data_IF_067254984722
#
_entry.id   IF_067254984722
#
_cell.length_a   1.000
_cell.length_b   1.000
_cell.length_c   1.000
_cell.angle_alpha   90.00
_cell.angle_beta   90.00
_cell.angle_gamma   90.00
#
_symmetry.space_group_name_H-M   'P 1'
#
loop_
_entity.id
_entity.type
_entity.pdbx_description
1 polymer ?
#
# COMPACT_ATOMS: atom_id res chain seq x y z
N UNK A 1 45.50 11.49 0.17
CA UNK A 1 45.19 10.50 0.73
C UNK A 1 43.61 10.60 1.26
N UNK A 2 43.15 9.13 0.54
CA UNK A 2 41.80 9.06 0.41
C UNK A 2 41.37 7.67 1.51
N UNK A 3 40.63 8.33 2.58
CA UNK A 3 39.84 7.29 3.22
C UNK A 3 39.21 6.93 2.99
N UNK A 4 38.80 5.60 2.70
CA UNK A 4 37.98 4.50 2.52
C UNK A 4 36.49 4.37 2.63
N UNK A 5 35.59 4.14 2.24
CA UNK A 5 33.98 4.42 2.30
C UNK A 5 33.81 3.06 3.80
N UNK A 6 32.99 3.53 4.74
CA UNK A 6 32.46 2.59 5.39
C UNK A 6 31.28 1.86 4.68
N UNK A 7 31.13 0.84 4.71
CA UNK A 7 30.27 -0.33 3.90
C UNK A 7 29.21 -0.45 5.01
N UNK A 8 28.07 0.12 4.78
CA UNK A 8 26.85 -0.34 5.64
C UNK A 8 25.90 -0.94 4.40
N UNK A 9 26.35 -2.48 4.70
CA UNK A 9 25.75 -3.64 4.49
C UNK A 9 25.16 -4.61 5.16
N UNK A 10 23.93 -4.74 5.63
CA UNK A 10 22.92 -5.82 6.19
C UNK A 10 21.45 -5.47 6.55
N UNK A 11 21.27 -4.03 6.80
CA UNK A 11 20.45 -4.02 7.15
C UNK A 11 18.96 -2.57 6.35
N UNK A 12 19.21 -3.31 5.34
CA UNK A 12 18.55 -2.33 4.17
C UNK A 12 17.62 -3.41 3.45
N UNK A 13 17.72 -4.68 3.60
CA UNK A 13 16.61 -5.89 3.09
C UNK A 13 15.26 -5.89 3.72
N UNK A 14 15.51 -5.55 4.95
CA UNK A 14 13.84 -4.89 5.60
C UNK A 14 13.67 -3.48 5.55
N UNK A 15 13.09 -2.72 4.25
CA UNK A 15 12.14 -1.25 3.91
C UNK A 15 11.85 -0.85 5.77
N UNK A 16 12.97 0.11 5.88
CA UNK A 16 12.63 1.09 7.30
C UNK A 16 11.54 1.35 7.89
N UNK A 17 11.29 0.08 8.58
CA UNK A 17 10.55 0.45 9.26
C UNK A 17 9.42 1.64 9.50
N UNK A 18 8.49 1.78 8.69
CA UNK A 18 6.95 2.63 9.20
C UNK A 18 6.85 2.68 10.29
N UNK A 19 7.08 3.43 11.35
CA UNK A 19 6.07 3.86 11.89
C UNK A 19 6.17 5.44 12.36
N UNK A 20 6.41 6.10 11.16
CA UNK A 20 7.07 7.26 11.81
C UNK A 20 6.35 8.57 11.71
N UNK A 21 6.80 9.57 12.16
CA UNK A 21 5.33 10.63 11.86
C UNK A 21 4.76 10.78 10.57
N UNK A 22 5.13 11.04 9.51
CA UNK A 22 5.24 11.16 7.74
C UNK A 22 3.97 9.66 7.53
N UNK A 23 4.53 8.82 7.61
CA UNK A 23 3.88 7.76 7.28
C UNK A 23 2.09 7.65 8.67
N UNK A 24 2.02 7.93 9.51
CA UNK A 24 0.84 8.16 10.13
C UNK A 24 -0.18 9.34 9.86
N UNK A 25 0.94 10.49 9.21
CA UNK A 25 0.18 11.37 8.66
C UNK A 25 -0.71 11.01 7.28
N UNK A 26 0.34 10.17 6.11
CA UNK A 26 -0.21 9.96 5.41
C UNK A 26 -1.54 8.95 4.99
N UNK A 27 -1.35 7.85 5.88
CA UNK A 27 -2.25 6.93 6.69
C UNK A 27 -3.74 7.86 7.17
N UNK A 28 -3.20 8.91 7.79
CA UNK A 28 -4.32 9.60 8.62
C UNK A 28 -4.95 10.35 7.08
N UNK A 29 -4.61 10.99 6.49
CA UNK A 29 -5.31 11.63 4.80
C UNK A 29 -5.87 10.30 4.23
N UNK A 30 -5.35 9.61 4.05
CA UNK A 30 -5.47 9.04 2.71
C UNK A 30 -6.76 8.12 3.96
N UNK A 31 -6.94 7.92 5.29
CA UNK A 31 -8.09 7.13 5.56
C UNK A 31 -9.08 7.89 5.74
N UNK A 32 -8.91 9.46 5.99
CA UNK A 32 -9.85 10.37 5.81
C UNK A 32 -10.80 10.50 4.51
N UNK A 33 -9.93 10.10 3.66
CA UNK A 33 -10.59 10.40 2.09
C UNK A 33 -11.10 9.20 2.05
N UNK A 34 -11.01 8.21 2.60
CA UNK A 34 -11.64 6.46 2.54
C UNK A 34 -13.06 6.71 3.19
N UNK A 35 -13.06 7.14 4.64
CA UNK A 35 -14.17 7.24 5.48
C UNK A 35 -15.02 8.40 4.64
N UNK A 36 -14.69 9.61 4.21
CA UNK A 36 -15.68 10.25 3.66
C UNK A 36 -16.23 9.76 2.15
N UNK A 37 -15.85 8.16 1.33
CA UNK A 37 -16.02 7.68 0.66
C UNK A 37 -17.12 6.86 1.19
N UNK A 38 -17.04 6.30 2.01
CA UNK A 38 -18.06 5.66 3.16
C UNK A 38 -18.41 4.44 2.26
N UNK A 39 -16.94 3.61 1.90
CA UNK A 39 -17.50 2.35 0.67
C UNK A 39 -17.93 1.19 1.68
N UNK A 40 -17.94 1.02 3.13
CA UNK A 40 -17.79 -0.15 4.20
C UNK A 40 -18.73 0.10 5.03
N UNK A 41 -19.68 -0.69 5.93
CA UNK A 41 -20.39 -0.19 6.88
C UNK A 41 -19.42 -0.38 8.28
N UNK A 42 -18.00 -1.31 8.14
CA UNK A 42 -17.06 -1.78 9.43
C UNK A 42 -15.83 -0.59 8.77
N UNK A 43 -15.48 0.02 9.83
CA UNK A 43 -14.45 1.30 9.73
C UNK A 43 -13.52 0.79 9.56
N UNK A 44 -12.83 1.72 8.79
CA UNK A 44 -11.04 1.32 8.04
C UNK A 44 -10.25 1.53 9.73
N UNK A 45 -9.52 -0.06 9.87
CA UNK A 45 -8.78 0.44 10.97
C UNK A 45 -7.55 0.26 10.57
N UNK A 46 -6.80 1.83 11.05
CA UNK A 46 -5.36 1.78 10.56
C UNK A 46 -4.26 1.48 11.67
N UNK A 47 -4.99 1.04 12.89
CA UNK A 47 -3.31 0.57 14.17
C UNK A 47 -2.72 -0.61 13.70
N UNK A 48 -2.68 -1.38 12.83
CA UNK A 48 -2.11 -2.61 12.09
C UNK A 48 -1.78 -2.33 11.11
N UNK A 49 -1.72 -1.01 10.27
CA UNK A 49 -1.85 -0.83 8.86
C UNK A 49 -0.14 -0.17 8.92
N UNK A 50 0.88 -0.43 7.99
CA UNK A 50 2.57 0.17 7.13
C UNK A 50 2.66 -0.06 6.60
N UNK A 51 3.24 1.06 6.02
CA UNK A 51 3.91 1.15 4.88
C UNK A 51 5.53 0.57 5.04
N UNK A 52 5.82 0.06 4.10
CA UNK A 52 7.20 -0.43 3.65
C UNK A 52 7.53 0.33 2.22
N UNK A 53 8.90 0.43 2.27
CA UNK A 53 9.81 1.05 0.97
C UNK A 53 10.56 -0.38 0.65
N UNK A 54 10.27 -1.03 -0.36
CA UNK A 54 10.76 -2.38 -0.43
C UNK A 54 10.98 -2.19 -2.31
N UNK A 55 11.82 -1.43 -2.77
CA UNK A 55 12.11 -1.19 -4.04
C UNK A 55 12.88 -2.67 -4.79
N UNK A 56 13.34 -3.43 -3.84
CA UNK A 56 13.87 -4.77 -4.30
C UNK A 56 12.61 -5.44 -5.27
N UNK A 57 11.49 -5.27 -4.61
CA UNK A 57 10.38 -6.10 -5.00
C UNK A 57 10.00 -6.01 -6.18
N UNK A 58 9.36 -4.37 -6.52
CA UNK A 58 9.03 -4.04 -7.88
C UNK A 58 10.50 -4.34 -9.08
N UNK A 59 11.49 -4.45 -8.70
CA UNK A 59 12.10 -4.93 -9.62
C UNK A 59 11.94 -6.46 -10.28
N UNK A 60 11.05 -7.18 -9.89
CA UNK A 60 11.35 -8.46 -10.25
C UNK A 60 10.47 -8.35 -10.98
N UNK A 61 10.32 -9.19 -12.32
CA UNK A 61 9.56 -8.81 -13.20
C UNK A 61 8.07 -9.00 -13.48
N UNK A 62 7.60 -9.81 -12.44
CA UNK A 62 6.06 -9.70 -12.14
C UNK A 62 5.05 -8.22 -11.43
N UNK A 63 6.47 -8.16 -10.66
CA UNK A 63 5.93 -6.81 -9.62
C UNK A 63 6.67 -5.32 -10.50
N UNK A 64 6.87 -5.54 -11.43
CA UNK A 64 7.83 -4.16 -12.52
C UNK A 64 6.83 -3.33 -12.86
N UNK A 65 5.65 -3.78 -13.38
CA UNK A 65 4.50 -3.31 -13.73
C UNK A 65 3.30 -2.22 -12.52
N UNK A 66 3.57 -2.46 -10.96
CA UNK A 66 3.43 -2.47 -9.90
C UNK A 66 3.79 -0.95 -9.38
N UNK A 67 3.26 0.37 -8.79
CA UNK A 67 3.69 1.26 -8.39
C UNK A 67 3.59 0.66 -6.68
N UNK A 68 2.20 0.26 -6.08
CA UNK A 68 2.72 -0.01 -4.99
C UNK A 68 1.60 -1.42 -5.05
N UNK A 69 2.06 -2.34 -3.86
CA UNK A 69 0.66 -3.33 -3.27
C UNK A 69 0.24 -3.63 -1.93
N UNK A 70 -0.57 -4.27 -1.64
CA UNK A 70 -1.40 -4.31 -0.55
C UNK A 70 -1.01 -5.77 -0.04
N UNK A 71 -0.41 -6.06 1.38
CA UNK A 71 -0.33 -7.44 1.64
C UNK A 71 -1.05 -7.41 3.05
N UNK A 72 -2.18 -7.81 3.01
CA UNK A 72 -2.76 -8.08 4.14
C UNK A 72 -3.14 -6.21 4.92
N UNK A 73 -2.29 -6.37 5.91
CA UNK A 73 -2.01 -4.99 6.52
C UNK A 73 -0.96 -4.23 6.07
N UNK A 74 0.06 -4.48 5.28
CA UNK A 74 1.19 -4.16 4.96
C UNK A 74 1.00 -3.45 3.51
N UNK A 75 1.32 -1.97 3.34
CA UNK A 75 1.50 -1.40 1.88
C UNK A 75 2.90 -1.60 1.27
N UNK A 76 3.26 -1.94 0.51
CA UNK A 76 5.01 -2.23 -0.28
C UNK A 76 4.92 -1.19 -1.12
N UNK A 77 5.73 -0.25 -0.77
CA UNK A 77 6.00 1.01 -2.17
C UNK A 77 7.09 0.65 -2.72
N UNK A 78 7.23 1.02 -3.99
CA UNK A 78 8.59 1.01 -5.11
C UNK A 78 9.37 2.01 -4.73
N UNK A 79 8.79 3.42 -4.09
CA UNK A 79 9.44 4.68 -3.92
C UNK A 79 9.43 5.12 -2.65
N UNK A 80 10.50 5.74 -2.10
CA UNK A 80 10.35 6.23 -1.15
C UNK A 80 8.91 6.97 -0.53
N UNK A 81 8.69 6.91 0.77
CA UNK A 81 7.20 7.81 1.03
C UNK A 81 6.99 9.06 0.51
N UNK A 82 8.05 10.16 0.58
CA UNK A 82 8.12 11.26 0.33
C UNK A 82 7.66 11.00 -1.24
N UNK A 83 7.99 10.35 -2.37
CA UNK A 83 7.93 10.54 -2.99
C UNK A 83 6.04 9.30 -3.88
N UNK A 84 5.61 9.20 -3.37
CA UNK A 84 4.47 8.25 -3.15
C UNK A 84 3.73 9.56 -3.12
N UNK A 85 2.58 9.26 -4.17
CA UNK A 85 1.13 10.58 -4.29
C UNK A 85 0.23 9.52 -3.35
N UNK A 86 -0.12 10.78 -2.45
CA UNK A 86 -1.28 10.99 -1.65
C UNK A 86 -2.72 10.00 -2.31
N UNK A 87 -2.94 9.69 -3.68
CA UNK A 87 -3.64 8.83 -4.29
C UNK A 87 -3.25 7.19 -4.43
N UNK A 88 -2.16 7.13 -4.60
CA UNK A 88 -1.57 5.63 -4.29
C UNK A 88 -1.73 5.10 -2.85
N UNK A 89 -1.22 5.77 -1.97
CA UNK A 89 -1.76 5.30 -0.35
C UNK A 89 -3.08 5.28 -0.43
N UNK A 90 -4.51 6.24 -0.85
CA UNK A 90 -5.15 5.93 -0.53
C UNK A 90 -6.04 4.45 -1.35
N UNK A 91 -5.12 4.63 -2.82
CA UNK A 91 -5.88 3.22 -3.56
C UNK A 91 -4.77 1.89 -2.56
N UNK A 92 -4.22 2.03 -2.25
CA UNK A 92 -3.51 0.72 -1.47
C UNK A 92 -4.48 0.39 -0.24
N UNK A 93 -4.40 1.47 0.21
CA UNK A 93 -5.55 1.61 1.80
C UNK A 93 -6.70 0.97 1.40
N UNK A 94 -7.23 1.40 0.30
CA UNK A 94 -8.24 0.62 0.55
C UNK A 94 -8.13 -0.66 0.00
N UNK A 95 -7.54 -1.28 -0.64
CA UNK A 95 -6.90 -2.92 -1.25
C UNK A 95 -6.85 -3.43 0.94
N UNK A 96 -6.84 -3.04 1.18
CA UNK A 96 -6.60 -3.17 3.14
C UNK A 96 -7.52 -3.09 3.58
N UNK A 97 -9.05 -2.34 3.22
CA UNK A 97 -10.25 -1.81 3.71
C UNK A 97 -11.04 -3.14 2.84
N UNK A 98 -10.70 -3.44 1.69
CA UNK A 98 -11.48 -4.55 1.27
C UNK A 98 -11.55 -6.02 2.36
N UNK A 99 -9.84 -6.03 2.12
CA UNK A 99 -9.10 -7.18 2.30
C UNK A 99 -9.69 -7.19 4.16
N UNK A 100 -9.81 -5.82 4.63
CA UNK A 100 -10.45 -6.16 6.60
C UNK A 100 -11.88 -6.77 6.56
N UNK A 101 -12.97 -6.26 5.19
CA UNK A 101 -14.08 -6.04 4.97
C UNK A 101 -14.47 -7.56 4.72
N UNK A 102 -14.11 -8.15 3.69
CA UNK A 102 -14.29 -9.54 3.03
C UNK A 102 -13.51 -10.55 2.84
N UNK A 103 -12.16 -10.72 4.13
CA UNK A 103 -11.31 -11.50 4.41
C UNK A 103 -11.52 -12.67 3.92
N UNK A 104 -13.12 -13.42 3.57
CA UNK A 104 -13.32 -14.47 3.11
C UNK A 104 -13.95 -14.74 1.52
N UNK A 105 -14.44 -14.19 0.92
CA UNK A 105 -15.51 -13.76 -0.07
C UNK A 105 -14.15 -13.52 -1.14
N UNK A 106 -13.61 -12.44 -1.00
CA UNK A 106 -12.23 -12.21 -2.21
C UNK A 106 -11.41 -13.24 -2.47
N UNK A 107 -10.95 -13.94 -2.03
CA UNK A 107 -9.64 -15.07 -1.81
C UNK A 107 -10.23 -15.91 -3.21
N UNK A 108 -11.85 -16.16 -2.86
CA UNK A 108 -12.36 -17.24 -3.90
C UNK A 108 -12.58 -16.62 -4.89
N UNK A 109 -12.76 -15.29 -5.35
CA UNK A 109 -13.13 -14.44 -6.63
C UNK A 109 -11.46 -14.43 -7.67
N UNK A 110 -10.67 -14.08 -6.76
CA UNK A 110 -9.27 -13.85 -7.85
C UNK A 110 -8.92 -15.39 -8.32
N UNK A 111 -9.23 -16.63 -7.73
CA UNK A 111 -9.14 -17.88 -8.43
C UNK A 111 -9.74 -17.96 -9.80
N UNK A 112 -11.09 -16.98 -9.91
CA UNK A 112 -12.07 -17.73 -10.86
C UNK A 112 -12.29 -16.44 -12.02
N UNK A 113 -11.76 -15.26 -11.45
CA UNK A 113 -11.90 -14.09 -12.51
C UNK A 113 -10.87 -13.10 -12.73
N UNK A 114 -10.34 -12.74 -13.83
CA UNK A 114 -8.97 -12.20 -13.73
C UNK A 114 -8.69 -10.67 -13.47
N UNK A 115 -7.86 -10.64 -13.18
CA UNK A 115 -7.06 -9.28 -12.64
C UNK A 115 -7.68 -7.70 -12.47
N UNK A 116 -7.36 -7.62 -14.14
CA UNK A 116 -7.70 -6.17 -15.26
C UNK A 116 -9.44 -5.33 -14.50
N UNK A 117 -10.15 -6.36 -14.54
CA UNK A 117 -11.64 -5.96 -14.20
C UNK A 117 -12.04 -6.52 -13.24
N UNK A 118 -11.47 -6.51 -12.27
CA UNK A 118 -12.36 -6.94 -10.77
C UNK A 118 -12.89 -5.60 -10.25
N UNK A 119 -14.19 -5.52 -9.80
CA UNK A 119 -14.44 -4.67 -9.06
C UNK A 119 -13.94 -3.88 -8.06
N UNK A 120 -12.88 -4.50 -7.16
CA UNK A 120 -12.01 -4.18 -6.29
C UNK A 120 -11.23 -3.23 -6.94
N UNK A 121 -10.45 -3.34 -7.97
CA UNK A 121 -9.75 -2.11 -8.60
C UNK A 121 -10.44 -1.06 -9.77
N UNK A 122 -11.42 -1.06 -9.92
CA UNK A 122 -11.83 -0.03 -10.02
C UNK A 122 -12.40 0.82 -8.90
N UNK A 123 -12.91 0.02 -7.96
CA UNK A 123 -13.18 0.75 -6.29
C UNK A 123 -12.45 1.37 -6.00
N UNK A 124 -11.10 1.12 -5.71
CA UNK A 124 -9.98 1.39 -5.43
C UNK A 124 -9.45 2.47 -6.05
N UNK A 125 -9.42 2.77 -7.47
CA UNK A 125 -9.58 3.46 -8.19
C UNK A 125 -10.23 4.98 -8.50
N UNK A 126 -11.64 4.94 -8.06
CA UNK A 126 -12.23 5.88 -7.74
C UNK A 126 -12.23 6.47 -6.49
N UNK A 127 -11.91 5.71 -5.43
CA UNK A 127 -11.63 6.14 -3.94
C UNK A 127 -10.37 7.06 -3.91
N UNK A 128 -9.09 6.51 -4.47
CA UNK A 128 -8.26 7.46 -5.04
C UNK A 128 -8.22 8.58 -5.40
N UNK A 129 -9.44 9.05 -6.35
CA UNK A 129 -10.04 9.96 -7.17
C UNK A 129 -10.82 10.77 -6.36
N UNK A 130 -11.04 10.54 -5.23
CA UNK A 130 -12.04 11.34 -4.49
C UNK A 130 -11.33 12.90 -3.88
N UNK A 131 -11.59 14.47 -3.44
CA UNK A 131 -11.23 15.43 -3.19
C UNK A 131 -11.61 14.94 -1.17
#
# INVERSE_FOLDING_TARGET
MIARGCSRCGLEVLGRRGRGRAERAALARAGARLERAALYDEPLRLDRVRILHVPWLFRLPWFRRFAGYNMGHLILIARPLSDVSDDLVTHELCHVWQDQDHRLRMWLSYLVKGYAQNPHEVEARRAARQP
#
